data_IF_313022955821
#
_entry.id   IF_313022955821
#
_cell.length_a   1.000
_cell.length_b   1.000
_cell.length_c   1.000
_cell.angle_alpha   90.00
_cell.angle_beta   90.00
_cell.angle_gamma   90.00
#
_symmetry.space_group_name_H-M   'P 1'
#
loop_
_entity.id
_entity.type
_entity.pdbx_description
1 polymer ?
#
# COMPACT_ATOMS: atom_id res chain seq x y z
N UNK A 1 -2.12 19.31 -24.62
CA UNK A 1 -1.13 18.43 -24.90
C UNK A 1 -1.46 17.14 -24.70
N UNK A 2 -1.31 16.14 -25.62
CA UNK A 2 -1.85 15.00 -25.88
C UNK A 2 -0.46 14.28 -26.04
N UNK A 3 -0.91 12.99 -24.57
CA UNK A 3 -0.15 11.94 -25.13
C UNK A 3 -0.65 10.59 -25.39
N UNK A 4 0.39 10.30 -26.52
CA UNK A 4 -0.45 8.52 -26.97
C UNK A 4 0.84 8.17 -26.53
N UNK A 5 -0.11 6.63 -26.67
CA UNK A 5 1.15 5.67 -26.28
C UNK A 5 1.22 4.27 -26.97
N UNK A 6 1.87 4.30 -27.54
CA UNK A 6 1.72 2.73 -28.50
C UNK A 6 2.07 1.00 -27.68
N UNK A 7 1.07 0.33 -27.60
CA UNK A 7 1.29 -0.62 -26.75
C UNK A 7 1.65 -1.80 -27.67
N UNK A 8 2.39 -2.27 -27.62
CA UNK A 8 2.73 -4.06 -28.15
C UNK A 8 1.33 -5.35 -28.35
N UNK A 9 1.28 -5.91 -29.50
CA UNK A 9 0.45 -6.29 -29.82
C UNK A 9 -0.19 -7.08 -28.83
N UNK A 10 0.93 -8.23 -28.23
CA UNK A 10 1.10 -8.98 -26.62
C UNK A 10 0.41 -8.89 -25.76
N UNK A 11 0.07 -7.29 -25.86
CA UNK A 11 -0.33 -6.75 -24.73
C UNK A 11 -2.26 -6.18 -24.38
N UNK A 12 -2.36 -6.29 -26.25
CA UNK A 12 -3.54 -5.94 -26.74
C UNK A 12 -5.02 -6.73 -25.67
N UNK A 13 -4.81 -8.41 -25.52
CA UNK A 13 -5.49 -9.10 -24.54
C UNK A 13 -5.73 -8.63 -23.11
N UNK A 14 -5.45 -8.18 -22.77
CA UNK A 14 -5.43 -7.38 -21.08
C UNK A 14 -5.62 -6.13 -20.96
N UNK A 15 -6.28 -5.27 -22.10
CA UNK A 15 -6.82 -3.99 -21.89
C UNK A 15 -8.00 -4.73 -22.29
N UNK A 16 -9.05 -4.19 -21.08
CA UNK A 16 -10.67 -3.82 -21.06
C UNK A 16 -10.78 -2.63 -21.02
N UNK A 17 -11.77 -2.77 -21.92
CA UNK A 17 -12.31 -0.86 -22.04
C UNK A 17 -13.85 -0.60 -20.75
N UNK A 18 -12.99 -0.05 -19.44
CA UNK A 18 -13.89 0.47 -18.44
C UNK A 18 -14.95 1.12 -18.65
N UNK A 19 -16.15 1.05 -19.39
CA UNK A 19 -17.33 2.06 -19.62
C UNK A 19 -17.97 2.09 -18.29
N UNK A 20 -17.47 3.15 -17.50
CA UNK A 20 -18.38 3.95 -16.52
C UNK A 20 -19.84 4.62 -16.82
N UNK A 21 -20.88 3.76 -16.46
CA UNK A 21 -22.11 4.59 -17.26
C UNK A 21 -22.56 5.16 -15.79
N UNK A 22 -22.32 6.76 -15.94
CA UNK A 22 -22.68 7.63 -14.67
C UNK A 22 -24.50 7.75 -14.96
N UNK A 23 -25.34 6.42 -14.42
CA UNK A 23 -26.63 7.14 -14.55
C UNK A 23 -27.02 8.33 -14.21
N UNK A 24 -27.54 8.81 -15.14
CA UNK A 24 -28.66 10.09 -15.58
C UNK A 24 -29.96 9.30 -14.78
N UNK A 25 -30.81 9.71 -13.64
CA UNK A 25 -31.77 9.11 -13.04
C UNK A 25 -32.67 9.67 -14.16
N UNK A 26 -33.31 8.75 -14.67
CA UNK A 26 -34.61 8.82 -15.60
C UNK A 26 -35.98 8.52 -15.20
N UNK A 27 -36.83 8.06 -14.45
CA UNK A 27 -37.33 7.42 -13.82
C UNK A 27 -38.49 6.11 -15.14
N UNK A 28 -38.61 4.42 -14.86
CA UNK A 28 -39.14 3.51 -15.50
C UNK A 28 -39.26 2.61 -15.28
N UNK A 29 -39.72 1.62 -14.25
CA UNK A 29 -39.60 -0.04 -14.20
C UNK A 29 -40.60 -0.14 -15.41
N UNK A 30 -41.22 -1.60 -15.30
CA UNK A 30 -40.06 -3.03 -14.68
C UNK A 30 -39.95 -4.00 -15.50
N UNK A 31 -39.67 -5.31 -14.71
CA UNK A 31 -39.49 -6.79 -15.48
C UNK A 31 -38.44 -7.81 -16.22
N UNK A 32 -38.21 -8.66 -15.98
CA UNK A 32 -38.13 -9.51 -14.74
C UNK A 32 -37.32 -10.52 -15.03
N UNK A 33 -36.55 -11.56 -14.18
CA UNK A 33 -36.09 -12.98 -14.18
C UNK A 33 -34.23 -12.62 -14.34
N UNK A 34 -34.08 -13.60 -13.25
CA UNK A 34 -33.68 -14.68 -13.19
C UNK A 34 -31.81 -14.66 -12.70
N UNK A 35 -31.03 -14.83 -11.37
CA UNK A 35 -29.93 -15.27 -10.96
C UNK A 35 -29.04 -15.25 -11.59
N UNK A 36 -28.25 -14.25 -10.92
CA UNK A 36 -27.12 -14.82 -9.54
C UNK A 36 -26.87 -13.14 -9.76
N UNK A 37 -27.39 -12.45 -8.71
CA UNK A 37 -26.51 -11.44 -8.02
C UNK A 37 -25.23 -12.18 -7.40
N UNK A 38 -24.34 -12.15 -8.51
CA UNK A 38 -22.51 -12.38 -7.67
C UNK A 38 -22.49 -10.49 -6.82
N UNK A 39 -23.04 -10.22 -5.94
CA UNK A 39 -22.60 -9.17 -5.36
C UNK A 39 -20.99 -9.45 -4.71
N UNK A 40 -20.04 -9.21 -6.47
CA UNK A 40 -18.90 -9.52 -6.01
C UNK A 40 -18.48 -7.86 -5.69
N UNK A 41 -18.90 -7.25 -5.58
CA UNK A 41 -19.16 -5.45 -4.57
C UNK A 41 -19.10 -5.51 -3.35
N UNK A 42 -18.79 -6.45 -2.70
CA UNK A 42 -18.54 -5.88 -0.92
C UNK A 42 -17.20 -6.78 -0.38
N UNK A 43 -16.27 -6.98 -1.60
CA UNK A 43 -14.76 -7.19 -1.36
C UNK A 43 -14.07 -6.05 -1.71
N UNK A 44 -14.29 -5.05 -2.17
CA UNK A 44 -13.47 -3.81 -2.11
C UNK A 44 -13.00 -3.10 -1.31
N UNK A 45 -11.21 -3.16 -1.46
CA UNK A 45 -10.43 -2.01 -1.09
C UNK A 45 -10.92 -1.15 -0.76
N UNK A 46 -11.30 -0.15 0.05
CA UNK A 46 -12.14 0.87 0.48
C UNK A 46 -11.08 2.46 0.58
N UNK A 47 -9.59 1.65 0.70
CA UNK A 47 -8.60 2.46 0.81
C UNK A 47 -7.70 2.84 -0.27
N UNK A 48 -8.69 2.66 -1.80
CA UNK A 48 -7.53 2.82 -3.28
C UNK A 48 -8.67 2.65 -4.09
N UNK A 49 -8.94 3.72 -5.10
CA UNK A 49 -7.78 4.75 -4.97
C UNK A 49 -7.42 6.31 -3.45
N UNK A 50 -6.46 6.47 -3.23
CA UNK A 50 -6.40 7.26 -1.94
C UNK A 50 -7.25 8.17 -2.49
N UNK A 51 -7.52 8.94 -1.65
CA UNK A 51 -8.36 10.29 -1.27
C UNK A 51 -7.59 11.43 -2.08
N UNK A 52 -8.02 12.41 -2.98
CA UNK A 52 -7.55 13.49 -3.43
C UNK A 52 -6.84 14.45 -2.02
N UNK A 53 -7.43 14.43 -1.35
CA UNK A 53 -6.72 14.93 -0.11
C UNK A 53 -5.89 14.16 0.83
N UNK A 54 -5.20 13.30 0.26
CA UNK A 54 -4.13 12.30 0.94
C UNK A 54 -3.31 13.26 1.00
N UNK A 55 -2.08 13.46 1.90
CA UNK A 55 -1.15 14.70 2.10
C UNK A 55 0.13 13.45 2.48
N UNK A 56 0.81 12.76 1.36
CA UNK A 56 2.11 12.30 1.00
C UNK A 56 3.24 12.99 2.25
N UNK A 57 3.44 13.73 2.11
CA UNK A 57 3.77 14.64 3.53
C UNK A 57 3.37 14.40 5.03
N UNK A 58 2.54 14.21 4.91
CA UNK A 58 2.15 14.26 6.34
C UNK A 58 2.10 12.92 7.01
N UNK A 59 3.06 12.10 7.89
CA UNK A 59 3.09 11.06 8.83
C UNK A 59 1.61 10.69 8.71
N UNK A 60 0.77 11.10 9.63
CA UNK A 60 -0.61 10.81 10.29
C UNK A 60 -1.39 10.21 8.78
N UNK A 61 -1.37 10.89 7.90
CA UNK A 61 -2.20 10.43 6.54
C UNK A 61 -1.60 8.85 6.26
N UNK A 62 0.11 8.68 6.37
CA UNK A 62 0.45 7.18 6.33
C UNK A 62 0.16 6.35 7.08
N UNK A 63 -0.05 6.83 8.59
CA UNK A 63 -0.42 5.84 9.70
C UNK A 63 -2.05 5.37 9.67
N UNK A 64 -2.87 6.38 9.23
CA UNK A 64 -4.62 6.31 9.16
C UNK A 64 -4.16 5.04 7.85
N UNK A 65 -3.85 5.40 6.71
CA UNK A 65 -3.87 4.72 5.40
C UNK A 65 -3.25 2.79 5.90
N UNK A 66 -2.26 2.92 6.79
CA UNK A 66 -1.60 1.64 7.47
C UNK A 66 -2.31 0.80 8.52
N UNK A 67 -3.08 2.16 8.83
CA UNK A 67 -4.27 1.25 9.83
C UNK A 67 -4.78 0.56 8.97
N UNK A 68 -5.78 1.37 8.10
CA UNK A 68 -7.10 0.87 7.23
C UNK A 68 -6.51 -0.81 6.66
N UNK A 69 -5.33 -0.65 5.86
CA UNK A 69 -4.81 -1.96 5.15
C UNK A 69 -4.68 -2.29 6.17
N UNK A 70 -4.46 -2.45 7.40
CA UNK A 70 -4.24 -4.02 8.46
C UNK A 70 -5.67 -4.39 8.67
N UNK A 71 -6.73 -3.09 8.76
CA UNK A 71 -7.72 -3.77 9.23
C UNK A 71 -8.02 -4.45 8.14
N UNK A 72 -8.54 -4.47 6.62
CA UNK A 72 -9.03 -4.90 6.29
C UNK A 72 -8.14 -5.85 5.60
N UNK A 73 -6.91 -6.18 5.43
CA UNK A 73 -6.19 -7.51 5.56
C UNK A 73 -6.64 -8.72 6.75
N UNK A 74 -7.05 -8.08 7.94
CA UNK A 74 -7.17 -8.74 8.80
C UNK A 74 -8.59 -9.30 9.07
N UNK A 75 -9.61 -8.32 8.34
CA UNK A 75 -11.13 -8.75 8.72
C UNK A 75 -11.47 -8.97 7.21
N UNK A 76 -10.92 -8.80 6.16
CA UNK A 76 -11.46 -9.23 5.19
C UNK A 76 -10.30 -10.37 4.32
N UNK A 77 -9.47 -9.83 3.67
CA UNK A 77 -8.53 -10.78 3.01
C UNK A 77 -7.57 -11.79 4.23
N UNK A 78 -8.57 -12.29 4.86
CA UNK A 78 -8.18 -13.43 6.21
C UNK A 78 -7.39 -14.54 5.33
N UNK A 79 -7.49 -14.87 4.30
CA UNK A 79 -6.93 -16.67 3.39
C UNK A 79 -5.42 -16.14 3.28
N UNK A 80 -4.63 -16.61 4.24
CA UNK A 80 -2.94 -16.11 4.28
C UNK A 80 -2.68 -16.80 2.93
N UNK A 81 -3.38 -17.25 2.25
CA UNK A 81 -2.34 -17.83 0.93
C UNK A 81 -3.01 -17.09 -0.62
N UNK A 82 -4.30 -16.76 -0.13
CA UNK A 82 -4.67 -15.40 -1.17
C UNK A 82 -3.83 -14.36 -1.77
N UNK A 83 -4.27 -14.04 -2.87
CA UNK A 83 -3.32 -12.82 -3.47
C UNK A 83 -3.73 -11.84 -2.98
N UNK A 84 -4.97 -11.71 -2.11
CA UNK A 84 -5.41 -10.15 -1.38
C UNK A 84 -4.93 -10.15 -0.38
N UNK A 85 -3.86 -11.36 0.63
CA UNK A 85 -3.81 -10.79 1.72
C UNK A 85 -2.08 -10.67 1.30
N UNK A 86 -1.63 -11.39 0.11
CA UNK A 86 -0.31 -11.12 -0.20
C UNK A 86 -0.01 -9.80 -0.44
N UNK A 87 -0.83 -9.43 -1.20
CA UNK A 87 -0.91 -7.85 -1.55
C UNK A 87 -0.84 -7.19 -0.75
N UNK A 88 -1.99 -7.35 0.04
CA UNK A 88 -2.65 -6.55 1.14
C UNK A 88 -1.48 -5.88 1.98
N UNK A 89 -0.47 -6.96 2.72
CA UNK A 89 0.53 -7.06 3.49
C UNK A 89 1.72 -6.11 2.95
N UNK A 90 1.62 -6.50 1.63
CA UNK A 90 2.72 -5.65 1.10
C UNK A 90 2.54 -4.01 0.92
N UNK A 91 0.94 -3.95 1.01
CA UNK A 91 0.75 -2.47 1.09
C UNK A 91 0.95 -1.66 2.10
N UNK A 92 0.52 -2.33 3.01
CA UNK A 92 1.02 -2.23 4.61
C UNK A 92 2.38 -1.83 5.16
N UNK A 93 3.00 -2.64 4.69
CA UNK A 93 4.14 -2.39 4.71
C UNK A 93 4.72 -1.37 4.03
N UNK A 94 4.78 -0.82 2.87
CA UNK A 94 4.89 0.64 1.81
C UNK A 94 4.36 1.53 3.18
N UNK A 95 3.06 1.83 3.38
CA UNK A 95 1.95 2.69 4.28
C UNK A 95 2.69 2.89 5.39
N UNK A 96 3.41 1.68 6.04
CA UNK A 96 4.18 2.05 7.34
C UNK A 96 5.48 2.05 7.55
N UNK A 97 6.19 1.89 6.34
CA UNK A 97 7.61 2.14 5.85
C UNK A 97 7.93 3.93 5.85
N UNK A 98 6.82 4.18 4.99
CA UNK A 98 6.52 5.59 5.02
C UNK A 98 6.28 6.60 5.86
N UNK A 99 5.29 6.31 6.89
CA UNK A 99 5.06 6.62 8.16
C UNK A 99 6.14 6.97 8.97
N UNK A 100 6.90 5.45 9.17
CA UNK A 100 8.03 5.63 9.80
C UNK A 100 9.47 5.35 9.18
N UNK A 101 10.42 6.21 8.33
CA UNK A 101 11.24 6.42 7.65
C UNK A 101 12.48 5.62 8.39
N UNK A 102 12.57 5.92 9.21
CA UNK A 102 13.86 5.30 10.26
C UNK A 102 13.43 3.94 10.51
N UNK A 103 12.45 3.71 10.07
CA UNK A 103 12.22 1.75 10.98
C UNK A 103 13.38 1.15 10.06
N UNK A 104 13.87 -0.01 10.86
CA UNK A 104 13.25 -0.33 12.35
C UNK A 104 14.24 0.53 13.35
N UNK A 105 15.16 1.07 13.19
CA UNK A 105 15.35 2.41 14.23
C UNK A 105 14.88 3.30 14.42
N UNK A 106 14.67 4.38 15.76
CA UNK A 106 14.32 4.94 16.16
C UNK A 106 12.99 4.54 16.76
N UNK A 107 11.80 5.79 16.66
CA UNK A 107 10.46 5.07 17.35
C UNK A 107 9.24 4.95 16.06
N UNK A 108 8.72 4.05 16.38
CA UNK A 108 7.51 3.65 15.56
C UNK A 108 6.24 2.90 16.48
N UNK A 109 5.09 3.00 16.00
CA UNK A 109 3.96 2.43 16.39
C UNK A 109 3.96 0.73 16.41
N UNK A 110 3.70 0.06 17.22
CA UNK A 110 3.30 -1.45 17.12
C UNK A 110 2.40 -1.79 15.49
N UNK A 111 2.74 -3.15 15.77
CA UNK A 111 1.69 -3.38 14.10
C UNK A 111 1.36 -4.64 14.84
N UNK A 112 0.05 -5.03 14.31
CA UNK A 112 -0.15 -6.67 14.35
C UNK A 112 0.52 -7.51 14.66
N UNK A 113 0.70 -8.44 15.19
CA UNK A 113 1.84 -9.67 14.96
C UNK A 113 1.00 -10.38 13.78
N UNK A 114 0.18 -10.58 13.52
CA UNK A 114 -0.37 -11.44 12.26
C UNK A 114 0.27 -10.63 11.16
N UNK A 115 0.76 -9.80 10.90
CA UNK A 115 1.48 -8.56 9.48
C UNK A 115 2.68 -9.25 9.61
N UNK A 116 3.12 -10.56 9.13
CA UNK A 116 4.09 -10.74 9.43
C UNK A 116 5.50 -9.88 7.94
N UNK A 117 6.63 -9.22 8.48
CA UNK A 117 7.44 -9.00 7.39
C UNK A 117 8.20 -9.70 6.71
N UNK A 118 8.73 -10.79 7.55
CA UNK A 118 9.65 -11.69 6.39
C UNK A 118 8.36 -12.55 5.09
N UNK A 119 9.64 -11.85 3.98
CA UNK A 119 9.28 -12.67 2.96
C UNK A 119 8.16 -11.49 2.09
N UNK A 120 7.75 -10.17 2.83
CA UNK A 120 7.15 -9.10 2.37
C UNK A 120 8.23 -7.74 1.66
N UNK A 121 7.46 -6.76 1.48
CA UNK A 121 7.90 -5.70 0.96
C UNK A 121 8.87 -5.20 2.35
N UNK A 122 8.31 -4.99 3.39
CA UNK A 122 8.76 -4.75 4.55
C UNK A 122 10.24 -5.63 5.29
N UNK A 123 10.15 -7.03 4.48
CA UNK A 123 11.76 -7.35 4.92
C UNK A 123 12.50 -7.39 3.92
N UNK A 124 12.55 -6.87 2.13
CA UNK A 124 12.97 -6.50 1.25
C UNK A 124 13.72 -5.02 2.19
N UNK A 125 12.99 -4.09 2.14
CA UNK A 125 13.25 -2.54 2.81
C UNK A 125 14.21 -2.92 4.32
N UNK A 126 14.03 -3.50 5.60
CA UNK A 126 14.93 -4.11 6.26
C UNK A 126 16.18 -4.21 5.57
N UNK A 127 16.46 -5.70 4.70
CA UNK A 127 17.45 -6.01 4.27
C UNK A 127 18.39 -4.54 3.34
N UNK A 128 17.75 -4.25 2.99
CA UNK A 128 18.33 -3.12 2.33
C UNK A 128 18.28 -1.59 2.97
N UNK A 129 18.11 -1.70 4.30
CA UNK A 129 18.41 -0.62 5.36
C UNK A 129 20.01 -0.90 6.02
N UNK A 130 19.59 -2.00 6.13
CA UNK A 130 21.63 -2.85 6.84
C UNK A 130 22.76 -1.95 5.71
N UNK A 131 22.36 -2.37 4.77
CA UNK A 131 23.68 -1.69 3.49
C UNK A 131 23.23 -0.15 3.48
N UNK A 132 22.58 0.39 3.55
CA UNK A 132 22.31 1.97 3.32
C UNK A 132 23.12 2.61 4.42
N UNK A 133 23.36 2.21 5.53
CA UNK A 133 23.57 2.28 6.79
C UNK A 133 25.60 2.72 6.57
N UNK A 134 25.65 1.41 6.10
CA UNK A 134 27.19 0.71 5.40
C UNK A 134 27.93 2.09 4.38
N UNK A 135 27.21 2.47 3.71
CA UNK A 135 27.37 3.19 2.58
C UNK A 135 27.56 4.59 3.32
N UNK A 136 26.41 5.18 3.81
CA UNK A 136 26.41 6.28 4.86
C UNK A 136 28.05 6.91 5.45
N UNK A 137 28.07 5.97 6.47
CA UNK A 137 28.91 5.63 7.24
C UNK A 137 30.69 6.37 6.55
N UNK A 138 31.14 5.34 5.26
CA UNK A 138 32.11 5.57 4.43
C UNK A 138 32.49 6.81 3.55
N UNK A 139 31.23 7.63 3.45
CA UNK A 139 30.82 8.82 2.33
C UNK A 139 30.36 9.64 2.82
N UNK A 140 30.43 9.93 3.89
CA UNK A 140 29.78 11.52 4.75
C UNK A 140 30.89 12.78 4.85
N UNK A 141 30.62 13.39 3.97
CA UNK A 141 31.55 14.76 3.84
C UNK A 141 31.04 15.87 3.95
N UNK A 142 30.20 15.56 5.63
CA UNK A 142 29.45 16.77 6.46
C UNK A 142 28.62 17.34 5.97
N UNK A 143 27.42 17.34 5.98
CA UNK A 143 26.41 18.48 6.95
C UNK A 143 25.19 17.43 6.53
N UNK A 144 25.31 16.61 7.59
CA UNK A 144 24.19 15.44 7.60
C UNK A 144 23.96 16.07 9.47
N UNK A 145 23.27 17.29 9.50
CA UNK A 145 22.63 17.41 11.19
C UNK A 145 21.98 16.10 11.93
N UNK A 146 23.30 16.84 12.85
CA UNK A 146 23.65 16.08 14.63
C UNK A 146 21.68 15.29 15.05
N UNK A 147 22.29 14.02 15.19
CA UNK A 147 21.97 13.44 15.90
C UNK A 147 23.31 12.39 16.64
N UNK A 148 23.53 12.97 17.78
CA UNK A 148 24.92 12.19 18.29
C UNK A 148 25.22 11.27 18.57
N UNK A 149 26.09 10.90 19.41
CA UNK A 149 26.97 9.41 19.33
C UNK A 149 26.02 8.58 20.28
N UNK A 150 26.34 7.04 19.77
CA UNK A 150 26.09 5.84 20.00
C UNK A 150 27.01 5.52 21.50
N UNK A 151 26.53 5.48 22.79
CA UNK A 151 26.99 5.12 23.32
C UNK A 151 26.76 3.98 23.83
N UNK A 152 28.10 2.91 23.30
CA UNK A 152 27.42 1.29 23.44
C UNK A 152 28.18 1.39 24.79
N UNK A 153 27.10 0.34 25.54
CA UNK A 153 26.92 -0.83 26.43
C UNK A 153 27.98 -0.44 27.71
N UNK A 154 27.57 -0.74 29.16
CA UNK A 154 28.09 -2.21 29.23
C UNK A 154 26.61 -2.67 30.20
#
# INVERSE_FOLDING_TARGET
MEVAFILPEAYASYIRPVIKFIPVAAAGAPSDSGDRSSNDSELYTTFLPLPPTFNHHDIGCWEALAAEIQSWVLDVAVDVNSAEHNWGTDAFWMAYCAAYPTFPQGVWAGWNPQMPVAGTFGGRWLMGAEHRNEEHESVCEGDCKKYGPIVRAE
#
